data_IF_451607438082
#
_entry.id   IF_451607438082
#
_cell.length_a   1.000
_cell.length_b   1.000
_cell.length_c   1.000
_cell.angle_alpha   90.00
_cell.angle_beta   90.00
_cell.angle_gamma   90.00
#
_symmetry.space_group_name_H-M   'P 1'
#
loop_
_entity.id
_entity.type
_entity.pdbx_description
1 polymer ?
#
# COMPACT_ATOMS: atom_id res chain seq x y z
N UNK A 1 16.03 -24.59 10.42
CA UNK A 1 16.03 -23.56 9.97
C UNK A 1 16.78 -23.13 11.18
N UNK A 2 17.90 -22.22 10.84
CA UNK A 2 18.92 -21.56 11.75
C UNK A 2 18.54 -20.41 12.40
N UNK A 3 18.23 -20.22 13.94
CA UNK A 3 17.78 -19.42 14.46
C UNK A 3 18.28 -18.19 14.56
N UNK A 4 18.76 -17.46 13.69
CA UNK A 4 19.10 -16.23 13.52
C UNK A 4 18.19 -14.94 13.26
N UNK A 5 18.11 -14.44 14.05
CA UNK A 5 17.05 -12.95 13.71
C UNK A 5 17.41 -12.65 12.32
N UNK A 6 16.63 -12.23 11.36
CA UNK A 6 17.26 -10.87 10.17
C UNK A 6 16.98 -9.66 10.46
N UNK A 7 17.66 -8.97 10.04
CA UNK A 7 17.28 -7.18 9.95
C UNK A 7 16.15 -7.49 9.02
N UNK A 8 15.02 -6.56 8.66
CA UNK A 8 14.22 -6.50 7.78
C UNK A 8 14.53 -5.75 6.65
N UNK A 9 14.16 -6.10 5.32
CA UNK A 9 15.05 -5.17 4.14
C UNK A 9 14.53 -4.01 3.75
N UNK A 10 13.45 -3.22 4.70
CA UNK A 10 13.10 -1.88 4.36
C UNK A 10 14.48 -0.94 5.02
N UNK A 11 15.04 -1.69 5.98
CA UNK A 11 16.34 -0.90 6.98
C UNK A 11 17.72 -1.49 6.61
N UNK A 12 18.21 -2.62 5.36
CA UNK A 12 18.96 -2.93 5.28
C UNK A 12 19.48 -1.82 3.84
N UNK A 13 18.57 -1.76 2.74
CA UNK A 13 18.81 -1.10 1.54
C UNK A 13 19.35 0.44 1.64
N UNK A 14 19.13 1.12 2.58
CA UNK A 14 19.31 2.27 2.82
C UNK A 14 20.08 2.43 4.12
N UNK A 15 20.64 1.34 4.97
CA UNK A 15 20.89 1.00 5.84
C UNK A 15 20.84 1.90 7.36
N UNK A 16 19.57 2.50 7.31
CA UNK A 16 18.81 2.81 8.18
C UNK A 16 18.55 2.08 9.69
N UNK A 17 18.27 2.55 11.16
CA UNK A 17 17.87 2.25 11.66
C UNK A 17 16.04 2.10 12.05
N UNK A 18 15.58 3.50 11.00
CA UNK A 18 13.98 3.79 11.16
C UNK A 18 13.97 4.47 10.00
N UNK A 19 12.74 5.21 10.32
CA UNK A 19 11.73 5.38 8.54
C UNK A 19 10.36 6.52 8.98
N UNK A 20 10.68 7.53 8.45
CA UNK A 20 9.27 8.52 8.52
C UNK A 20 8.75 8.30 7.22
N UNK A 21 7.53 7.12 7.87
CA UNK A 21 6.31 7.45 6.71
C UNK A 21 5.26 9.04 6.49
N UNK A 22 5.02 8.75 5.28
CA UNK A 22 3.63 10.35 5.93
C UNK A 22 2.99 9.27 6.11
N UNK A 23 1.99 10.01 7.35
CA UNK A 23 0.57 9.48 7.58
C UNK A 23 -0.24 9.38 7.28
N UNK A 24 -1.01 9.93 6.10
CA UNK A 24 -1.66 9.74 5.24
C UNK A 24 -1.42 9.43 3.42
N UNK A 25 -1.94 9.45 2.92
CA UNK A 25 -1.55 9.16 0.99
C UNK A 25 -1.24 10.48 1.16
N UNK A 26 -0.72 10.40 0.30
CA UNK A 26 0.07 12.00 -0.62
C UNK A 26 -1.00 12.75 -0.89
N UNK A 27 -0.82 14.37 -0.87
CA UNK A 27 -1.78 14.91 -1.53
C UNK A 27 -1.21 16.37 -1.59
N UNK A 28 -2.19 17.50 -2.52
CA UNK A 28 -1.58 18.65 -3.25
C UNK A 28 -1.21 18.51 -4.43
N UNK A 29 -0.34 18.84 -5.07
CA UNK A 29 0.21 18.90 -6.23
C UNK A 29 1.64 18.30 -6.45
N UNK A 30 1.72 18.19 -8.29
CA UNK A 30 2.74 18.24 -9.19
C UNK A 30 4.08 19.23 -8.25
N UNK A 31 3.58 20.16 -8.25
CA UNK A 31 4.50 21.16 -7.72
C UNK A 31 4.48 21.59 -5.94
N UNK A 32 3.91 20.92 -5.24
CA UNK A 32 3.13 21.38 -3.81
C UNK A 32 2.83 20.05 -3.14
N UNK A 33 3.74 18.98 -2.84
CA UNK A 33 3.16 17.97 -2.78
C UNK A 33 2.80 17.87 -0.95
N UNK A 34 2.16 17.40 -0.41
CA UNK A 34 1.65 17.46 0.92
C UNK A 34 1.31 15.96 2.02
N UNK A 35 1.58 15.68 2.75
CA UNK A 35 0.21 14.63 3.32
C UNK A 35 -0.72 15.40 4.61
N UNK A 36 -1.82 15.42 4.32
CA UNK A 36 -2.27 16.06 4.98
C UNK A 36 -3.92 15.32 5.26
N UNK A 37 -4.80 15.01 6.37
CA UNK A 37 -5.88 14.45 6.39
C UNK A 37 -6.79 15.11 6.02
N UNK A 38 -8.19 14.67 5.61
CA UNK A 38 -9.36 15.19 4.89
C UNK A 38 -9.43 16.07 4.01
N UNK A 39 -8.13 15.71 3.03
CA UNK A 39 -7.93 16.16 1.65
C UNK A 39 -7.85 14.95 0.64
N UNK A 40 -8.36 15.44 -0.39
CA UNK A 40 -7.75 14.30 -1.78
C UNK A 40 -6.65 14.29 -2.34
N UNK A 41 -6.34 12.92 -1.74
CA UNK A 41 -5.26 12.35 -2.59
C UNK A 41 -4.61 12.69 -3.94
N UNK A 42 -3.18 12.92 -4.09
CA UNK A 42 -2.81 13.05 -5.34
C UNK A 42 -2.85 11.95 -6.36
N UNK A 43 -3.53 11.67 -7.08
CA UNK A 43 -4.15 10.87 -8.27
C UNK A 43 -3.67 11.33 -9.65
N UNK A 44 -3.75 10.31 -10.63
CA UNK A 44 -3.70 10.12 -12.10
C UNK A 44 -2.45 11.07 -12.31
N UNK A 45 -1.02 10.24 -11.87
CA UNK A 45 -0.10 10.44 -12.42
C UNK A 45 0.78 9.29 -12.81
N UNK A 46 1.88 9.38 -13.44
CA UNK A 46 2.50 7.91 -13.55
C UNK A 46 3.42 7.49 -12.61
N UNK A 47 3.85 6.47 -12.45
CA UNK A 47 5.12 6.11 -11.32
C UNK A 47 5.83 6.84 -12.00
N UNK A 48 6.75 7.09 -12.56
CA UNK A 48 7.76 7.87 -12.26
C UNK A 48 7.41 9.26 -12.21
N UNK A 49 6.33 9.83 -12.44
CA UNK A 49 6.32 11.40 -11.88
C UNK A 49 5.89 11.18 -10.48
N UNK A 50 5.47 10.31 -9.94
CA UNK A 50 5.24 9.75 -8.42
C UNK A 50 6.64 9.36 -7.89
N UNK A 51 7.26 8.49 -8.33
CA UNK A 51 8.67 8.27 -8.02
C UNK A 51 9.49 9.69 -7.57
N UNK A 52 9.59 10.54 -9.10
CA UNK A 52 10.24 11.63 -9.46
C UNK A 52 9.84 12.63 -7.85
N UNK A 53 8.31 13.20 -7.55
CA UNK A 53 7.85 13.75 -6.54
C UNK A 53 8.23 12.88 -4.96
N UNK A 54 8.03 11.93 -4.71
CA UNK A 54 9.21 11.34 -3.54
C UNK A 54 10.25 11.77 -3.22
N UNK A 55 11.31 11.70 -4.53
CA UNK A 55 12.49 11.45 -4.75
C UNK A 55 13.42 13.05 -4.70
N UNK A 56 12.16 13.53 -5.27
CA UNK A 56 12.53 15.40 -5.00
C UNK A 56 12.08 16.25 -3.81
N UNK A 57 11.69 15.64 -2.83
CA UNK A 57 10.67 16.00 -1.88
C UNK A 57 11.43 16.87 -1.14
N UNK A 58 12.65 16.25 -0.08
CA UNK A 58 13.92 16.54 1.02
C UNK A 58 15.04 15.50 0.92
N UNK A 59 15.83 15.46 -0.26
CA UNK A 59 16.95 15.23 -0.91
C UNK A 59 17.74 15.36 0.38
N UNK A 60 18.02 15.78 1.60
CA UNK A 60 19.21 15.41 2.65
C UNK A 60 18.36 14.51 3.31
N UNK A 61 17.14 13.97 3.43
CA UNK A 61 16.93 13.02 4.39
C UNK A 61 16.40 11.71 3.36
N UNK A 62 17.26 11.84 2.21
CA UNK A 62 16.60 10.37 1.18
C UNK A 62 15.67 10.10 1.23
N UNK A 63 14.65 11.61 1.37
CA UNK A 63 12.96 11.03 0.36
C UNK A 63 12.89 10.36 -0.80
N UNK A 64 11.97 9.27 -1.05
CA UNK A 64 11.47 8.66 -2.07
C UNK A 64 9.83 8.12 -1.78
N UNK A 65 9.42 8.03 -2.58
CA UNK A 65 8.43 7.07 -2.63
C UNK A 65 8.46 5.57 -2.03
N UNK A 66 7.14 5.33 -1.03
CA UNK A 66 7.66 4.21 -0.74
C UNK A 66 7.89 3.17 -1.23
N UNK A 67 8.27 2.09 -0.68
CA UNK A 67 8.83 0.95 -0.88
C UNK A 67 8.10 -0.59 -0.80
N UNK A 68 7.95 -1.74 -1.60
CA UNK A 68 6.91 -2.42 -1.34
C UNK A 68 7.85 -3.07 0.09
N UNK A 69 8.70 -3.59 0.43
CA UNK A 69 9.78 -3.47 1.39
C UNK A 69 9.05 -2.74 3.09
N UNK A 70 9.01 -1.71 2.84
CA UNK A 70 8.65 -0.29 3.74
C UNK A 70 7.28 -0.54 3.99
N UNK A 71 6.56 -0.63 3.20
CA UNK A 71 5.07 -1.23 3.09
C UNK A 71 4.97 -2.62 4.19
N UNK A 72 5.36 -3.51 3.40
CA UNK A 72 5.99 -5.35 4.31
C UNK A 72 6.34 -4.77 5.99
N UNK A 73 7.27 -3.66 5.92
CA UNK A 73 7.38 -3.19 7.62
C UNK A 73 6.45 -2.77 8.24
N UNK A 74 5.89 -1.86 7.38
CA UNK A 74 4.60 -1.36 8.34
C UNK A 74 3.42 -2.23 8.58
N UNK A 75 3.37 -3.08 7.49
CA UNK A 75 2.09 -4.19 8.03
C UNK A 75 2.52 -5.12 8.60
N UNK A 76 3.55 -5.54 8.53
CA UNK A 76 4.21 -6.40 10.22
C UNK A 76 4.03 -5.80 11.11
N UNK A 77 4.41 -4.57 11.50
CA UNK A 77 4.59 -4.00 12.91
C UNK A 77 3.11 -3.79 13.32
N UNK A 78 2.24 -3.90 12.51
CA UNK A 78 0.84 -3.48 12.30
C UNK A 78 0.05 -4.85 12.98
N UNK A 79 0.60 -5.87 12.78
CA UNK A 79 0.15 -6.97 12.38
C UNK A 79 1.47 -7.92 13.43
N UNK A 80 1.47 -6.97 14.58
CA UNK A 80 3.09 -7.71 15.95
C UNK A 80 1.74 -7.61 17.15
N UNK A 81 2.63 -8.02 18.57
CA UNK A 81 2.14 -7.68 19.48
C UNK A 81 2.76 -6.17 19.78
N UNK A 82 3.22 -5.40 18.88
CA UNK A 82 3.60 -3.97 19.44
C UNK A 82 3.08 -3.48 18.59
N UNK A 83 1.86 -4.18 17.90
CA UNK A 83 1.26 -2.82 17.00
C UNK A 83 -0.03 -3.84 17.11
N UNK A 84 -1.30 -4.24 16.81
CA UNK A 84 -2.50 -4.03 16.85
C UNK A 84 -2.48 -5.54 17.12
N UNK A 85 -1.66 -6.98 17.26
CA UNK A 85 -2.16 -7.92 17.93
C UNK A 85 -1.97 -7.72 19.50
N UNK A 86 -2.58 -8.45 20.23
CA UNK A 86 -2.49 -8.75 21.60
C UNK A 86 -3.08 -10.05 22.09
N UNK A 87 -2.54 -10.70 23.09
CA UNK A 87 -2.20 -12.02 23.45
C UNK A 87 -3.18 -12.97 22.42
N UNK A 88 -2.37 -12.91 21.36
CA UNK A 88 -2.85 -13.51 19.64
C UNK A 88 -3.94 -13.44 19.32
N UNK A 89 -5.05 -11.83 19.45
CA UNK A 89 -6.20 -11.64 19.08
C UNK A 89 -5.29 -10.47 18.28
N UNK A 90 -5.67 -10.28 16.66
CA UNK A 90 -5.42 -8.86 16.29
C UNK A 90 -6.74 -8.40 15.69
N UNK A 91 -6.73 -7.09 15.77
CA UNK A 91 -7.79 -6.10 15.27
C UNK A 91 -7.25 -5.28 13.64
N UNK A 92 -8.46 -5.60 13.03
CA UNK A 92 -8.15 -5.23 11.65
C UNK A 92 -8.23 -3.78 11.66
N UNK A 93 -7.14 -2.64 10.81
CA UNK A 93 -7.80 -1.48 10.08
C UNK A 93 -8.91 -1.02 9.43
N UNK A 94 -10.03 -0.45 9.98
CA UNK A 94 -10.64 0.00 9.14
C UNK A 94 -10.51 0.64 7.54
N UNK A 95 -11.25 0.18 6.35
CA UNK A 95 -11.19 0.42 5.20
C UNK A 95 -11.55 2.14 5.09
N UNK A 96 -10.67 3.03 4.72
CA UNK A 96 -11.48 4.02 4.42
C UNK A 96 -12.05 3.86 3.17
N UNK A 97 -13.50 4.30 3.30
CA UNK A 97 -14.44 3.76 2.43
C UNK A 97 -15.20 4.86 1.34
N UNK A 98 -14.31 6.31 2.02
CA UNK A 98 -14.70 7.77 1.34
C UNK A 98 -14.54 7.78 -0.29
N UNK A 99 -15.79 8.03 -0.92
CA UNK A 99 -15.88 7.87 -2.47
C UNK A 99 -15.25 8.84 -3.23
N UNK A 100 -14.46 10.15 -2.37
CA UNK A 100 -14.28 11.39 -2.67
C UNK A 100 -12.49 11.41 -2.73
N UNK A 101 -12.15 9.92 -2.62
CA UNK A 101 -10.72 9.85 -1.63
C UNK A 101 -10.46 10.51 -1.31
N UNK A 102 -10.65 11.09 -0.40
CA UNK A 102 -10.25 12.02 1.16
C UNK A 102 -9.52 11.16 2.03
N UNK A 103 -8.13 11.50 2.45
CA UNK A 103 -7.41 10.61 3.21
C UNK A 103 -7.65 11.00 4.74
N UNK A 104 -7.62 9.71 5.23
CA UNK A 104 -7.62 10.09 6.94
C UNK A 104 -9.18 9.95 7.01
N UNK A 105 -9.93 9.05 6.58
CA UNK A 105 -11.73 8.17 6.91
C UNK A 105 -11.61 6.97 7.04
N UNK A 106 -12.22 6.50 8.08
CA UNK A 106 -13.06 5.30 8.00
C UNK A 106 -14.03 4.98 7.99
N UNK A 107 -14.95 3.45 7.63
CA UNK A 107 -15.91 2.95 7.22
C UNK A 107 -16.82 2.91 9.01
N UNK A 108 -17.78 3.67 8.81
CA UNK A 108 -18.73 3.81 10.10
C UNK A 108 -19.06 2.23 10.42
N UNK A 109 -19.26 2.33 11.40
CA UNK A 109 -20.33 0.78 12.06
C UNK A 109 -21.47 0.95 11.24
N UNK A 110 -21.77 -0.61 10.97
CA UNK A 110 -22.71 -0.78 9.62
C UNK A 110 -22.67 -0.79 8.67
N UNK A 111 -21.74 -0.56 7.86
CA UNK A 111 -21.18 -0.18 6.42
C UNK A 111 -21.05 -1.45 6.36
N UNK A 112 -21.45 -2.66 4.88
CA UNK A 112 -21.00 -3.80 5.04
C UNK A 112 -19.64 -4.06 4.66
N UNK A 113 -18.49 -3.78 4.68
CA UNK A 113 -17.31 -4.14 4.48
C UNK A 113 -17.01 -5.88 4.04
N UNK A 114 -17.38 -6.81 4.37
CA UNK A 114 -17.40 -8.04 4.28
C UNK A 114 -17.61 -8.59 2.84
N UNK A 115 -17.86 -7.54 1.88
CA UNK A 115 -18.18 -7.99 0.12
C UNK A 115 -17.32 -7.36 -0.75
N UNK A 116 -17.54 -7.52 -1.75
CA UNK A 116 -16.92 -6.99 -3.01
C UNK A 116 -18.06 -6.76 -3.61
N UNK A 117 -18.25 -5.35 -4.01
CA UNK A 117 -17.91 -4.28 -3.38
C UNK A 117 -18.32 -3.85 -2.05
N UNK A 118 -17.45 -3.08 -1.53
CA UNK A 118 -17.98 -3.19 0.26
C UNK A 118 -19.43 -1.79 -0.28
N UNK A 119 -19.59 -1.06 0.89
CA UNK A 119 -20.92 -0.16 1.18
C UNK A 119 -19.15 1.05 1.51
N UNK A 120 -20.09 1.99 0.16
CA UNK A 120 -18.80 3.25 0.57
C UNK A 120 -20.38 4.12 0.24
N UNK A 121 -19.25 6.05 0.20
CA UNK A 121 -19.65 6.86 0.57
C UNK A 121 -19.26 8.42 0.73
N UNK A 122 -19.47 9.25 0.99
CA UNK A 122 -19.27 10.40 1.34
C UNK A 122 -19.38 11.27 2.05
N UNK A 123 -20.94 10.93 2.90
CA UNK A 123 -21.69 11.35 4.09
C UNK A 123 -21.30 10.81 5.12
N UNK A 124 -21.40 11.63 6.41
CA UNK A 124 -21.49 10.43 7.96
C UNK A 124 -21.56 9.17 8.28
N UNK A 125 -22.64 9.15 7.52
CA UNK A 125 -23.39 7.74 7.36
C UNK A 125 -22.77 6.60 6.72
N UNK A 126 -21.45 6.71 6.34
CA UNK A 126 -20.91 5.90 5.37
C UNK A 126 -19.10 6.32 5.93
N UNK A 127 -18.50 7.28 6.07
CA UNK A 127 -17.43 7.55 6.47
C UNK A 127 -17.18 8.63 7.48
N UNK A 128 -16.16 8.81 8.45
CA UNK A 128 -16.36 9.58 8.98
C UNK A 128 -14.64 9.96 9.26
N UNK A 129 -14.03 10.83 9.91
CA UNK A 129 -12.26 11.68 9.44
C UNK A 129 -11.53 11.13 10.57
N UNK A 130 -10.90 10.96 10.67
CA UNK A 130 -9.59 10.73 11.29
C UNK A 130 -9.57 10.65 12.92
N UNK A 131 -9.99 11.87 13.27
CA UNK A 131 -10.19 12.46 14.33
C UNK A 131 -11.25 11.70 15.42
N UNK A 132 -11.83 11.03 14.97
CA UNK A 132 -13.38 10.52 15.65
C UNK A 132 -13.15 9.37 15.89
N UNK A 133 -13.91 8.66 17.22
CA UNK A 133 -13.77 7.75 17.62
C UNK A 133 -13.75 6.22 16.64
N UNK A 134 -14.57 6.15 15.51
CA UNK A 134 -14.62 5.42 14.32
C UNK A 134 -12.91 5.32 13.22
N UNK A 135 -12.92 7.30 12.79
CA UNK A 135 -11.65 7.38 12.42
C UNK A 135 -10.48 7.06 12.83
N UNK A 136 -10.23 6.48 13.73
CA UNK A 136 -8.82 6.37 14.61
C UNK A 136 -8.47 4.96 13.92
N UNK A 137 -9.67 4.05 14.43
CA UNK A 137 -9.89 2.31 13.89
C UNK A 137 -9.17 2.38 12.56
N UNK A 138 -9.14 3.08 11.79
CA UNK A 138 -8.68 2.98 10.49
C UNK A 138 -7.12 3.31 10.60
N UNK A 139 -6.55 3.77 11.58
CA UNK A 139 -4.98 3.49 12.22
C UNK A 139 -4.49 2.52 12.20
N UNK A 140 -3.19 2.16 11.93
CA UNK A 140 -2.05 0.96 12.22
C UNK A 140 -1.99 1.01 13.47
N UNK A 141 -2.28 1.84 14.45
CA UNK A 141 -2.15 1.52 15.94
C UNK A 141 -3.29 1.53 16.71
N UNK A 142 -4.72 2.20 16.30
CA UNK A 142 -5.89 1.80 16.70
C UNK A 142 -6.34 3.14 17.06
N UNK A 143 -5.31 4.03 17.04
CA UNK A 143 -5.26 5.67 18.16
C UNK A 143 -5.03 6.75 16.67
N UNK A 144 -4.66 8.23 17.27
CA UNK A 144 -4.56 9.01 16.16
C UNK A 144 -3.01 8.96 15.78
N UNK A 145 -2.03 8.11 16.65
CA UNK A 145 -0.67 8.46 16.04
C UNK A 145 -0.20 7.47 14.98
N UNK A 146 -1.13 6.69 14.16
CA UNK A 146 -0.74 5.85 13.67
C UNK A 146 -0.88 6.45 12.05
N UNK A 147 -0.66 5.09 11.29
CA UNK A 147 -0.50 5.40 9.49
C UNK A 147 -1.77 5.54 9.09
N UNK A 148 -2.55 6.12 8.67
CA UNK A 148 -3.77 6.19 7.75
C UNK A 148 -3.35 5.44 6.92
N UNK A 149 -5.01 5.01 5.74
CA UNK A 149 -4.96 5.07 4.28
C UNK A 149 -4.14 3.76 3.58
N UNK A 150 -4.05 2.66 4.60
CA UNK A 150 -3.20 1.12 4.38
C UNK A 150 -4.13 0.43 4.48
N UNK A 151 -5.62 0.98 4.37
CA UNK A 151 -6.56 -0.41 3.67
C UNK A 151 -7.70 0.80 3.07
N UNK A 152 -7.92 0.83 2.03
CA UNK A 152 -9.05 2.04 1.39
C UNK A 152 -8.54 2.72 0.42
N UNK A 153 -9.25 3.85 0.37
CA UNK A 153 -9.26 4.69 -0.47
C UNK A 153 -8.28 4.89 -1.86
N UNK A 154 -7.10 5.11 -1.80
CA UNK A 154 -6.67 4.57 -3.45
C UNK A 154 -5.47 3.41 -3.28
N UNK A 155 -5.38 3.12 -4.50
CA UNK A 155 -4.44 1.72 -4.63
C UNK A 155 -3.01 2.88 -4.32
N UNK A 156 -2.31 2.62 -3.61
CA UNK A 156 -0.75 3.18 -3.62
C UNK A 156 0.22 2.36 -4.53
N UNK A 157 0.90 3.63 -5.62
CA UNK A 157 1.63 2.69 -6.33
C UNK A 157 3.33 2.76 -4.97
N UNK A 158 3.90 1.42 -5.52
CA UNK A 158 5.28 1.52 -4.75
C UNK A 158 6.12 1.35 -5.65
N UNK A 159 7.15 2.11 -5.32
CA UNK A 159 8.99 2.07 -6.07
C UNK A 159 9.16 0.59 -6.15
N UNK A 160 8.66 -0.29 -7.13
CA UNK A 160 8.98 -1.54 -6.82
C UNK A 160 8.52 -1.89 -8.65
N UNK A 161 9.06 -2.57 -9.11
CA UNK A 161 9.02 -3.40 -10.08
C UNK A 161 9.42 -4.85 -10.55
N UNK A 162 9.31 -5.09 -11.64
CA UNK A 162 9.56 -6.21 -12.35
C UNK A 162 10.54 -6.25 -13.08
N UNK A 163 11.57 -6.88 -12.80
CA UNK A 163 12.49 -6.50 -14.02
C UNK A 163 12.61 -6.66 -15.60
N UNK A 164 13.25 -6.73 -16.39
CA UNK A 164 13.23 -6.53 -17.81
C UNK A 164 11.94 -5.68 -18.23
N UNK A 165 10.63 -5.41 -17.68
CA UNK A 165 9.79 -4.85 -18.07
C UNK A 165 9.45 -3.28 -17.23
N UNK A 166 9.10 -1.91 -17.70
CA UNK A 166 8.80 -0.82 -17.25
C UNK A 166 7.28 -0.67 -17.67
N UNK A 167 6.24 -1.22 -18.63
CA UNK A 167 5.06 -0.94 -18.95
C UNK A 167 4.95 0.86 -19.26
N UNK A 168 3.60 1.19 -18.79
CA UNK A 168 3.30 2.57 -19.09
C UNK A 168 4.03 3.73 -17.77
N UNK A 169 4.61 3.28 -16.78
CA UNK A 169 5.67 3.90 -15.91
C UNK A 169 5.87 5.03 -16.50
N UNK A 170 6.12 5.41 -17.29
CA UNK A 170 6.72 6.52 -17.99
C UNK A 170 8.53 6.49 -17.76
N UNK A 171 8.80 5.58 -17.16
CA UNK A 171 10.42 5.05 -17.49
C UNK A 171 10.65 4.27 -18.49
N UNK A 172 12.12 4.46 -19.22
CA UNK A 172 12.34 3.92 -20.19
C UNK A 172 13.59 3.23 -19.71
N UNK A 173 14.83 2.35 -20.17
CA UNK A 173 16.02 1.91 -19.68
C UNK A 173 17.18 2.75 -19.30
N UNK A 174 16.82 3.98 -19.84
CA UNK A 174 17.82 5.04 -19.77
C UNK A 174 17.83 6.21 -18.24
N UNK A 175 16.25 6.42 -18.18
CA UNK A 175 15.70 7.08 -17.38
C UNK A 175 15.97 6.65 -15.79
N UNK A 176 15.36 5.06 -15.36
CA UNK A 176 15.56 4.24 -14.57
C UNK A 176 16.57 4.40 -13.54
N UNK A 177 17.81 3.89 -15.32
CA UNK A 177 19.16 3.54 -14.69
C UNK A 177 19.84 4.97 -13.88
N UNK A 178 19.41 6.11 -13.93
CA UNK A 178 20.17 7.22 -13.79
C UNK A 178 19.50 7.09 -12.27
N UNK A 179 18.90 6.63 -11.70
CA UNK A 179 18.25 6.53 -10.25
C UNK A 179 19.47 5.14 -9.16
N UNK A 180 19.56 5.32 -8.36
CA UNK A 180 19.99 4.74 -7.36
C UNK A 180 19.34 2.93 -6.95
N UNK A 181 19.46 2.05 -6.89
CA UNK A 181 18.78 0.69 -7.16
C UNK A 181 18.31 0.99 -5.76
N UNK A 182 19.08 1.26 -4.22
CA UNK A 182 18.21 1.85 -3.01
C UNK A 182 17.02 2.31 -3.18
N UNK A 183 16.38 2.97 -3.99
CA UNK A 183 15.34 3.14 -4.19
C UNK A 183 14.27 2.20 -5.11
N UNK A 184 14.77 1.69 -4.98
CA UNK A 184 13.60 0.41 -5.65
C UNK A 184 13.55 -1.14 -5.23
N UNK A 185 12.37 -2.07 -5.06
CA UNK A 185 12.63 -3.13 -4.77
C UNK A 185 12.37 -3.54 -6.23
N UNK A 186 13.25 -4.61 -6.56
CA UNK A 186 13.31 -4.84 -8.17
C UNK A 186 12.92 -6.57 -7.90
N UNK A 187 12.19 -6.99 -8.75
CA UNK A 187 11.54 -7.97 -8.84
C UNK A 187 12.21 -9.53 -9.81
N UNK A 188 12.22 -10.51 -9.86
CA UNK A 188 12.78 -11.36 -10.82
C UNK A 188 11.80 -11.84 -11.73
N UNK A 189 11.95 -12.21 -12.89
CA UNK A 189 11.03 -12.44 -13.93
C UNK A 189 10.16 -13.29 -13.53
N UNK A 190 8.99 -12.39 -13.38
CA UNK A 190 7.51 -13.43 -13.21
C UNK A 190 6.77 -13.82 -14.60
N UNK A 191 6.17 -14.63 -14.93
CA UNK A 191 5.16 -14.99 -15.97
C UNK A 191 3.80 -14.92 -15.57
N UNK A 192 2.99 -14.81 -14.24
CA UNK A 192 1.85 -14.87 -14.14
C UNK A 192 1.90 -13.75 -12.82
N UNK A 193 0.39 -13.84 -12.33
CA UNK A 193 -0.10 -12.83 -11.07
C UNK A 193 0.61 -13.76 -9.86
N UNK A 194 0.48 -15.30 -9.87
CA UNK A 194 0.41 -16.32 -8.79
C UNK A 194 1.96 -16.76 -8.70
N UNK A 195 2.80 -15.88 -9.17
CA UNK A 195 4.56 -16.38 -8.82
C UNK A 195 5.22 -15.74 -7.78
N UNK A 196 4.44 -15.74 -6.45
CA UNK A 196 4.85 -15.45 -5.27
C UNK A 196 5.95 -16.20 -4.90
N UNK A 197 6.54 -16.90 -5.65
CA UNK A 197 8.19 -17.41 -5.42
C UNK A 197 9.42 -16.41 -5.75
N UNK A 198 8.98 -15.52 -6.59
CA UNK A 198 9.93 -14.12 -6.56
C UNK A 198 9.56 -13.10 -5.70
N UNK A 199 8.79 -13.03 -4.50
CA UNK A 199 8.72 -11.98 -3.25
C UNK A 199 10.10 -11.46 -2.90
N UNK A 200 10.12 -10.97 -2.14
CA UNK A 200 10.90 -10.36 -1.21
C UNK A 200 10.74 -10.62 -0.12
N UNK A 201 11.55 -11.24 0.88
CA UNK A 201 10.76 -11.73 2.49
C UNK A 201 10.75 -10.56 3.39
N UNK A 202 9.84 -10.37 4.03
CA UNK A 202 9.35 -8.93 4.39
C UNK A 202 9.00 -7.81 3.82
N UNK A 203 8.02 -7.96 2.55
CA UNK A 203 7.39 -7.56 1.79
C UNK A 203 5.59 -7.65 1.63
N UNK A 204 5.09 -8.67 2.54
CA UNK A 204 4.26 -9.22 2.63
C UNK A 204 3.48 -9.63 1.52
N UNK A 205 4.37 -10.14 0.70
CA UNK A 205 3.66 -10.58 -0.79
C UNK A 205 3.85 -11.71 -0.90
N UNK A 206 4.35 -12.75 -0.26
CA UNK A 206 3.87 -14.25 -0.47
C UNK A 206 4.30 -15.14 0.79
N UNK A 207 4.43 -14.70 2.11
CA UNK A 207 4.87 -15.17 3.22
C UNK A 207 3.37 -15.70 4.40
N UNK A 208 2.33 -14.95 3.42
CA UNK A 208 0.47 -14.59 3.82
C UNK A 208 0.04 -15.43 3.40
N UNK A 209 0.19 -16.90 2.45
CA UNK A 209 -0.40 -17.86 2.07
C UNK A 209 -1.01 -18.54 3.61
N UNK A 210 -2.39 -19.56 2.86
CA UNK A 210 -2.78 -20.48 2.04
C UNK A 210 -2.99 -19.56 0.98
N UNK A 211 -2.57 -19.95 -0.42
CA UNK A 211 -3.37 -18.76 -1.42
C UNK A 211 -4.67 -19.57 -1.89
N UNK A 212 -5.83 -18.87 -1.72
CA UNK A 212 -6.79 -19.59 -2.54
C UNK A 212 -7.83 -18.98 -2.69
N UNK A 213 -8.62 -19.08 -3.79
CA UNK A 213 -9.64 -18.25 -4.26
C UNK A 213 -11.19 -18.90 -4.15
N UNK A 214 -12.18 -17.45 -3.89
CA UNK A 214 -13.47 -18.00 -3.43
C UNK A 214 -14.51 -16.91 -3.52
N UNK A 215 -15.92 -17.48 -4.23
CA UNK A 215 -16.19 -16.20 -4.45
C UNK A 215 -17.45 -16.36 -3.09
N UNK A 216 -17.50 -15.03 -3.00
CA UNK A 216 -18.41 -14.26 -1.80
C UNK A 216 -19.49 -13.84 -2.38
N UNK A 217 -19.75 -14.24 -3.85
CA UNK A 217 -21.16 -13.55 -4.35
C UNK A 217 -21.25 -14.32 -6.02
N UNK A 218 -22.15 -13.70 -6.63
CA UNK A 218 -22.68 -14.33 -7.98
C UNK A 218 -21.68 -13.88 -9.25
N UNK A 219 -20.69 -12.88 -8.67
CA UNK A 219 -19.62 -12.09 -10.01
C UNK A 219 -18.71 -12.86 -10.20
N UNK A 220 -18.42 -14.15 -9.34
CA UNK A 220 -17.37 -14.77 -9.71
C UNK A 220 -16.23 -15.06 -8.09
N UNK A 221 -15.16 -16.20 -8.63
CA UNK A 221 -13.89 -16.44 -7.87
C UNK A 221 -13.16 -14.53 -7.60
N UNK A 222 -13.26 -14.52 -6.83
CA UNK A 222 -11.83 -13.52 -6.43
C UNK A 222 -10.60 -13.92 -5.67
N UNK A 223 -9.57 -13.33 -6.02
CA UNK A 223 -8.32 -13.95 -4.88
C UNK A 223 -8.52 -13.35 -3.45
N UNK A 224 -8.59 -14.12 -2.65
CA UNK A 224 -8.88 -13.73 -1.06
C UNK A 224 -7.68 -14.57 -0.65
N UNK A 225 -6.55 -14.25 -0.42
CA UNK A 225 -5.04 -15.31 -0.49
C UNK A 225 -4.41 -14.65 0.13
N UNK A 226 -4.43 -13.93 1.02
CA UNK A 226 -3.51 -13.15 2.09
C UNK A 226 -4.36 -13.10 3.46
N UNK A 227 -3.70 -12.82 4.33
CA UNK A 227 -4.55 -12.40 5.79
C UNK A 227 -5.27 -11.03 5.54
N UNK A 228 -6.40 -11.25 6.43
CA UNK A 228 -8.05 -10.67 6.35
C UNK A 228 -8.54 -10.84 5.12
N UNK A 229 -8.31 -11.64 4.34
CA UNK A 229 -8.92 -12.45 2.32
C UNK A 229 -8.50 -10.95 1.61
N UNK A 230 -7.09 -10.24 1.99
CA UNK A 230 -7.08 -8.99 1.17
C UNK A 230 -6.33 -9.92 -0.30
N UNK A 231 -6.29 -8.72 -1.21
CA UNK A 231 -6.21 -9.20 -2.53
C UNK A 231 -4.71 -9.17 -2.52
N UNK A 232 -4.40 -10.25 -3.67
CA UNK A 232 -3.05 -10.51 -3.43
C UNK A 232 -2.71 -10.94 -5.20
N UNK A 233 -2.36 -9.89 -5.75
CA UNK A 233 -2.11 -10.34 -7.31
C UNK A 233 -0.50 -9.80 -7.48
N UNK A 234 0.29 -10.78 -7.97
CA UNK A 234 1.76 -10.69 -8.20
C UNK A 234 2.01 -9.62 -9.70
N UNK A 235 3.37 -8.88 -9.51
CA UNK A 235 3.11 -8.55 -10.71
C UNK A 235 4.03 -9.00 -11.81
N UNK A 236 3.59 -8.94 -13.37
CA UNK A 236 4.58 -10.08 -14.37
C UNK A 236 4.52 -8.86 -15.47
N UNK A 237 4.91 -9.23 -16.60
CA UNK A 237 5.08 -8.29 -17.90
C UNK A 237 4.04 -7.53 -18.10
N UNK A 238 3.03 -7.88 -18.15
CA UNK A 238 1.49 -7.12 -18.80
C UNK A 238 1.70 -6.43 -17.55
N UNK A 239 2.43 -5.97 -16.36
CA UNK A 239 1.74 -5.18 -15.00
C UNK A 239 3.11 -5.42 -14.23
N UNK A 240 4.04 -4.99 -14.35
CA UNK A 240 5.30 -4.64 -13.72
C UNK A 240 5.39 -4.24 -12.07
N UNK A 241 4.68 -3.16 -12.13
CA UNK A 241 4.20 -1.99 -10.78
C UNK A 241 3.42 -2.97 -9.59
N UNK A 242 3.78 -3.02 -8.43
CA UNK A 242 3.23 -3.04 -7.27
C UNK A 242 2.14 -1.57 -6.95
N UNK A 243 1.07 -2.00 -6.38
CA UNK A 243 0.37 -1.18 -5.73
C UNK A 243 -0.46 -1.77 -4.46
N UNK A 244 -0.49 -0.90 -3.84
CA UNK A 244 -1.11 -1.81 -2.13
C UNK A 244 -2.24 -0.77 -1.47
N UNK A 245 -2.94 -1.37 -1.01
CA UNK A 245 -4.13 -0.77 0.25
C UNK A 245 -5.38 -1.14 0.16
N UNK A 246 -5.33 -1.29 -1.36
CA UNK A 246 -6.55 -1.18 -2.12
C UNK A 246 -7.56 0.04 -2.36
N UNK A 247 -8.31 0.03 -3.28
CA UNK A 247 -9.54 1.43 -3.35
C UNK A 247 -10.50 1.26 -2.68
N UNK A 248 -11.32 2.16 -2.15
CA UNK A 248 -12.13 2.87 -1.25
C UNK A 248 -13.67 1.90 -1.42
N UNK A 249 -13.80 1.17 -2.47
CA UNK A 249 -14.63 0.19 -2.76
C UNK A 249 -15.00 -1.33 -2.53
N UNK A 250 -13.40 -1.63 -1.88
CA UNK A 250 -12.98 -2.61 -2.19
C UNK A 250 -13.60 -3.62 -0.34
N UNK A 251 -14.42 -3.07 -0.20
CA UNK A 251 -14.63 -3.59 1.50
C UNK A 251 -13.52 -4.79 2.06
N UNK A 252 -13.93 -6.01 1.72
CA UNK A 252 -13.33 -7.31 2.37
C UNK A 252 -11.87 -7.50 1.69
N UNK A 253 -11.47 -7.22 0.26
CA UNK A 253 -10.28 -7.00 -0.06
C UNK A 253 -9.32 -5.84 0.07
N UNK A 254 -9.76 -4.86 0.23
CA UNK A 254 -8.69 -3.92 1.01
C UNK A 254 -8.08 -4.07 2.34
N UNK A 255 -6.79 -4.04 2.74
CA UNK A 255 -5.98 -3.67 3.75
C UNK A 255 -4.63 -3.55 3.37
N UNK A 256 -3.72 -4.03 4.67
CA UNK A 256 -2.09 -3.55 4.74
C UNK A 256 -1.56 -4.67 3.73
N UNK A 257 -2.32 -5.92 3.60
CA UNK A 257 -1.38 -7.06 3.12
C UNK A 257 -2.43 -6.97 1.52
N UNK A 258 -3.03 -6.01 1.46
CA UNK A 258 -3.56 -5.96 -0.30
C UNK A 258 -2.49 -5.27 -1.18
N UNK A 259 -2.21 -6.10 -2.54
CA UNK A 259 -1.64 -5.84 -3.12
C UNK A 259 -2.00 -6.25 -4.38
N UNK A 260 -1.98 -5.43 -5.49
CA UNK A 260 -2.24 -5.68 -6.86
C UNK A 260 -0.60 -4.99 -7.61
N UNK A 261 -1.40 -5.14 -9.03
CA UNK A 261 -0.40 -5.13 -10.90
C UNK A 261 -1.22 -3.67 -11.32
N UNK A 262 0.10 -3.20 -11.86
CA UNK A 262 -0.70 -2.35 -13.11
C UNK A 262 0.59 -1.81 -14.49
N UNK A 263 0.21 -1.70 -14.88
CA UNK A 263 1.32 -1.20 -16.12
C UNK A 263 2.02 0.11 -15.27
N UNK A 264 2.01 0.66 -14.30
CA UNK A 264 1.83 1.81 -14.30
C UNK A 264 1.60 3.28 -14.53
N UNK A 265 1.07 2.92 -15.32
CA UNK A 265 0.21 4.42 -15.50
C UNK A 265 -0.87 5.43 -14.76
N UNK A 266 -0.88 6.57 -15.11
CA UNK A 266 -2.10 7.21 -14.86
C UNK A 266 -3.50 6.95 -14.61
N UNK A 267 -3.70 6.84 -13.39
CA UNK A 267 -5.21 6.36 -13.30
C UNK A 267 -5.68 7.25 -12.33
N UNK A 268 -7.08 7.56 -11.97
CA UNK A 268 -7.70 8.27 -11.21
C UNK A 268 -7.84 7.80 -9.80
N UNK A 269 -7.74 6.28 -10.44
CA UNK A 269 -7.96 5.53 -8.36
C UNK A 269 -6.48 5.20 -8.16
N UNK A 270 -5.39 6.39 -8.34
CA UNK A 270 -3.80 5.43 -8.46
C UNK A 270 -3.52 6.76 -7.69
N UNK A 271 -2.58 6.48 -6.38
CA UNK A 271 -1.64 7.55 -5.45
C UNK A 271 -0.35 6.84 -5.31
N UNK A 272 0.04 7.64 -4.42
CA UNK A 272 1.64 7.15 -3.95
C UNK A 272 2.10 7.49 -2.19
N UNK A 273 2.86 6.90 -1.42
CA UNK A 273 2.97 8.00 -0.58
C UNK A 273 4.56 7.87 -0.14
N UNK A 274 4.92 9.11 0.64
CA UNK A 274 6.69 9.69 0.57
C UNK A 274 6.69 9.06 1.88
N UNK A 275 8.35 8.27 2.08
CA UNK A 275 9.37 8.22 2.84
C UNK A 275 9.88 9.30 3.23
N UNK A 276 11.01 9.41 4.28
CA UNK A 276 11.78 10.12 4.99
C UNK A 276 12.73 8.82 5.52
N UNK A 277 14.18 8.97 4.98
CA UNK A 277 15.18 8.54 6.14
C UNK A 277 16.24 9.28 5.82
N UNK A 278 16.62 10.04 7.22
CA UNK A 278 17.72 11.32 7.60
C UNK A 278 18.76 10.66 7.34
#
# INVERSE_FOLDING_TARGET
>A
ADNKYMTHPAFISMNTNGLWVAKFESTGSTSQLTSKPSQTSLRNQTVKTFFELGYNYKRTDNSHMMKNTEWGAVAYLYHSEYGRCTNGTCEDIRINNNSDYLTGYAAVDGTNQSTYPGTYGNDSSKTLAYNTTTGVKASTTGNITGIYDMSGGVWEYTASYRTGTLGSSGFDSTSIANYNSKYFDIYGESTNDYDYSKRILGDATGEMGPFYDYSHDSNGPYHHNNWYADHSYFNFFASPWFRRGGSYNLGVLSGPFSFNRNAGGANIEFGFRIVLVP
#
